data_IF_893731406769
#
_entry.id   IF_893731406769
#
_cell.length_a   1.000
_cell.length_b   1.000
_cell.length_c   1.000
_cell.angle_alpha   90.00
_cell.angle_beta   90.00
_cell.angle_gamma   90.00
#
_symmetry.space_group_name_H-M   'P 1'
#
loop_
_entity.id
_entity.type
_entity.pdbx_description
1 polymer ?
#
# COMPACT_ATOMS: atom_id res chain seq x y z
N UNK A 1 8.01 -24.82 10.87
CA UNK A 1 7.19 -24.30 9.53
C UNK A 1 6.44 -24.01 9.30
N UNK A 2 5.07 -24.14 10.19
CA UNK A 2 4.00 -23.86 10.83
C UNK A 2 4.40 -22.09 11.04
N UNK A 3 5.02 -21.22 11.50
CA UNK A 3 5.02 -20.45 12.08
C UNK A 3 5.52 -19.30 10.76
N UNK A 4 6.09 -20.13 9.46
CA UNK A 4 6.27 -19.40 8.66
C UNK A 4 5.35 -19.04 7.94
N UNK A 5 4.41 -20.18 7.58
CA UNK A 5 3.25 -20.34 7.11
C UNK A 5 2.45 -19.26 7.28
N UNK A 6 1.97 -19.48 9.04
CA UNK A 6 0.85 -18.28 9.41
C UNK A 6 1.76 -16.63 9.14
N UNK A 7 3.23 -16.46 9.25
CA UNK A 7 3.50 -15.19 9.40
C UNK A 7 3.36 -15.05 7.52
N UNK A 8 3.40 -15.70 6.51
CA UNK A 8 3.33 -15.22 5.08
C UNK A 8 1.63 -14.97 5.03
N UNK A 9 0.96 -15.92 5.39
CA UNK A 9 -0.74 -15.60 5.91
C UNK A 9 -0.58 -14.38 6.41
N UNK A 10 -0.30 -14.30 7.03
CA UNK A 10 -0.58 -12.82 7.78
C UNK A 10 -0.55 -11.13 7.00
N UNK A 11 0.94 -11.64 6.53
CA UNK A 11 1.36 -11.27 5.45
C UNK A 11 0.30 -10.67 4.16
N UNK A 12 -0.39 -11.62 3.41
CA UNK A 12 -0.94 -11.48 2.41
C UNK A 12 -2.01 -10.77 2.77
N UNK A 13 -2.92 -11.25 3.90
CA UNK A 13 -3.92 -10.47 4.16
C UNK A 13 -3.81 -9.07 4.90
N UNK A 14 -2.74 -8.77 5.29
CA UNK A 14 -2.38 -7.16 5.44
C UNK A 14 -2.30 -6.54 4.18
N UNK A 15 -1.41 -7.20 2.51
CA UNK A 15 -1.49 -6.74 1.44
C UNK A 15 -2.59 -6.54 0.99
N UNK A 16 -3.81 -7.57 1.59
CA UNK A 16 -5.06 -7.34 1.05
C UNK A 16 -6.12 -6.21 1.62
N UNK A 17 -5.55 -5.87 2.65
CA UNK A 17 -6.08 -4.87 3.48
C UNK A 17 -5.74 -3.72 2.46
N UNK A 18 -4.38 -3.53 2.89
CA UNK A 18 -3.78 -2.13 1.72
C UNK A 18 -4.25 -2.09 0.33
N UNK A 19 -4.58 -2.94 -0.49
CA UNK A 19 -5.29 -2.67 -1.62
C UNK A 19 -6.63 -2.58 -1.89
N UNK A 20 -7.11 -2.76 -0.84
CA UNK A 20 -8.99 -2.33 -0.51
C UNK A 20 -9.11 -1.17 0.08
N UNK A 21 -7.69 -0.72 0.66
CA UNK A 21 -7.67 0.89 1.01
C UNK A 21 -7.66 1.95 0.15
N UNK A 22 -6.22 1.27 -0.55
CA UNK A 22 -6.12 1.82 -1.90
C UNK A 22 -7.53 2.35 -2.99
N UNK A 23 -8.15 0.91 -2.77
CA UNK A 23 -9.53 0.73 -3.92
C UNK A 23 -10.49 2.15 -3.27
N UNK A 24 -10.51 1.88 -2.03
CA UNK A 24 -11.44 2.49 -1.81
C UNK A 24 -11.64 4.35 -0.87
N UNK A 25 -10.00 4.25 -0.75
CA UNK A 25 -9.88 6.13 -0.58
C UNK A 25 -9.28 6.01 0.72
N UNK A 26 -9.93 5.09 1.95
CA UNK A 26 -9.87 5.01 3.03
C UNK A 26 -8.58 4.41 4.03
N UNK A 27 -8.30 5.20 4.83
CA UNK A 27 -6.59 4.82 5.18
C UNK A 27 -7.24 3.64 6.18
N UNK A 28 -6.32 2.26 5.67
CA UNK A 28 -6.38 1.01 6.97
C UNK A 28 -5.76 1.87 7.80
N UNK A 29 -6.46 1.40 9.22
CA UNK A 29 -6.74 1.41 10.35
C UNK A 29 -6.03 0.68 11.49
N UNK A 30 -5.43 -0.41 10.81
CA UNK A 30 -5.31 -1.87 11.45
C UNK A 30 -2.98 -1.56 11.40
N UNK A 31 -2.89 -1.33 12.72
CA UNK A 31 -1.31 -1.19 12.18
C UNK A 31 -0.90 -3.09 11.98
N UNK A 32 0.11 -2.83 10.84
CA UNK A 32 1.49 -4.16 10.86
C UNK A 32 2.38 -4.13 11.37
N UNK A 33 3.03 -4.79 12.18
CA UNK A 33 4.15 -4.97 12.28
C UNK A 33 5.23 -5.45 12.19
N UNK A 34 5.11 -6.54 11.44
CA UNK A 34 5.81 -7.27 10.75
C UNK A 34 6.74 -7.30 9.71
N UNK A 35 8.20 -7.56 9.84
CA UNK A 35 8.89 -7.26 8.66
C UNK A 35 9.16 -7.69 7.30
N UNK A 36 9.36 -7.27 6.20
CA UNK A 36 8.74 -8.21 5.48
C UNK A 36 9.81 -9.31 4.77
N UNK A 37 9.15 -10.31 3.98
CA UNK A 37 9.28 -11.75 3.91
C UNK A 37 10.99 -11.74 3.49
N UNK A 38 12.10 -12.58 4.04
CA UNK A 38 13.36 -12.23 3.49
C UNK A 38 14.61 -13.48 3.13
N UNK A 39 15.43 -13.26 2.78
CA UNK A 39 16.50 -14.57 2.65
C UNK A 39 16.58 -15.84 3.80
N UNK A 40 15.93 -15.69 4.67
CA UNK A 40 16.26 -16.11 6.24
C UNK A 40 14.72 -17.38 6.35
N UNK A 41 13.56 -17.36 5.13
CA UNK A 41 12.90 -17.80 4.98
C UNK A 41 13.25 -19.56 4.52
N UNK A 42 12.48 -20.68 4.54
CA UNK A 42 13.12 -22.11 4.17
C UNK A 42 12.90 -22.11 2.37
N UNK A 43 13.51 -22.56 2.06
CA UNK A 43 13.59 -22.64 0.74
C UNK A 43 12.37 -22.81 -0.36
N UNK A 44 11.56 -23.85 0.10
CA UNK A 44 9.75 -24.74 -0.11
C UNK A 44 8.78 -23.28 0.12
N UNK A 45 9.53 -22.20 0.92
CA UNK A 45 8.74 -21.00 0.76
C UNK A 45 9.23 -19.83 0.44
N UNK A 46 10.40 -19.89 -0.35
CA UNK A 46 11.33 -18.69 -1.31
C UNK A 46 9.37 -17.93 -2.35
N UNK A 47 9.51 -18.98 -3.34
CA UNK A 47 7.98 -18.48 -4.37
C UNK A 47 7.26 -17.30 -4.01
N UNK A 48 6.82 -18.17 -2.64
CA UNK A 48 5.66 -17.96 -2.55
C UNK A 48 5.90 -16.14 -1.86
N UNK A 49 7.50 -15.98 -0.65
CA UNK A 49 7.98 -14.43 -0.59
C UNK A 49 8.21 -13.89 -1.36
N UNK A 50 8.81 -14.31 -2.58
CA UNK A 50 9.28 -13.20 -3.46
C UNK A 50 7.97 -13.06 -4.03
N UNK A 51 6.51 -13.82 -4.17
CA UNK A 51 5.52 -13.24 -5.05
C UNK A 51 4.67 -12.25 -4.08
N UNK A 52 4.47 -12.10 -2.54
CA UNK A 52 4.20 -11.03 -1.37
C UNK A 52 5.29 -9.76 -1.88
N UNK A 53 6.28 -9.87 -1.67
CA UNK A 53 7.37 -8.87 -2.15
C UNK A 53 7.40 -8.52 -3.19
N UNK A 54 7.08 -8.80 -4.43
CA UNK A 54 6.77 -8.41 -5.55
C UNK A 54 5.54 -7.09 -5.56
N UNK A 55 4.32 -8.03 -4.82
CA UNK A 55 3.28 -7.14 -4.74
C UNK A 55 3.32 -5.79 -3.29
N UNK A 56 3.95 -6.03 -2.19
CA UNK A 56 4.29 -4.98 -1.72
C UNK A 56 4.39 -4.23 -2.54
N UNK A 57 5.82 -4.14 -3.64
CA UNK A 57 6.54 -3.08 -4.50
C UNK A 57 5.59 -2.55 -5.35
N UNK A 58 4.28 -3.46 -5.65
CA UNK A 58 3.31 -2.68 -6.62
C UNK A 58 2.45 -1.90 -6.10
N UNK A 59 1.96 -2.20 -5.07
CA UNK A 59 0.84 -1.60 -4.32
C UNK A 59 1.71 0.01 -3.88
N UNK A 60 3.16 0.03 -2.98
CA UNK A 60 4.00 1.38 -3.01
C UNK A 60 3.93 2.04 -3.96
N UNK A 61 4.12 1.55 -5.41
CA UNK A 61 4.20 2.40 -6.48
C UNK A 61 2.88 2.89 -6.77
N UNK A 62 1.71 2.39 -6.52
CA UNK A 62 0.24 2.60 -6.65
C UNK A 62 0.10 3.98 -5.12
N UNK A 63 0.36 3.78 -4.63
CA UNK A 63 0.31 4.88 -2.94
C UNK A 63 1.29 5.85 -3.74
N UNK A 64 2.55 5.85 -4.41
CA UNK A 64 3.06 6.92 -4.69
C UNK A 64 2.25 7.58 -5.83
N UNK A 65 2.00 6.84 -6.73
CA UNK A 65 0.66 7.33 -8.08
C UNK A 65 0.53 8.34 -7.26
N UNK A 66 -0.60 7.85 -6.79
CA UNK A 66 -2.00 9.01 -5.61
C UNK A 66 -1.64 9.72 -5.00
N UNK A 67 -0.51 9.76 -4.72
CA UNK A 67 -0.09 10.81 -3.22
C UNK A 67 0.59 12.23 -4.54
N UNK A 68 0.88 11.65 -5.76
CA UNK A 68 1.65 12.52 -6.72
C UNK A 68 0.39 13.24 -7.66
N UNK A 69 -0.51 12.43 -7.53
CA UNK A 69 -1.67 13.17 -8.39
C UNK A 69 -2.43 13.89 -7.23
N UNK A 70 -2.69 13.62 -5.87
CA UNK A 70 -3.68 14.68 -4.72
C UNK A 70 -2.14 15.96 -4.58
N UNK A 71 -0.84 15.86 -4.49
CA UNK A 71 -0.26 16.56 -4.31
C UNK A 71 -0.13 18.14 -5.49
N UNK A 72 -0.14 17.08 -7.28
CA UNK A 72 -0.40 17.98 -7.85
C UNK A 72 -1.85 19.03 -8.36
N UNK A 73 -2.60 17.77 -7.67
CA UNK A 73 -4.05 18.71 -7.87
C UNK A 73 -4.22 20.31 -6.68
N UNK A 74 -3.67 20.13 -5.45
CA UNK A 74 -3.29 20.75 -4.35
C UNK A 74 -2.71 22.05 -4.84
N UNK A 75 -1.48 21.54 -5.55
CA UNK A 75 -0.48 22.70 -5.99
C UNK A 75 -0.96 23.66 -7.50
N UNK A 76 -1.90 22.83 -8.06
CA UNK A 76 -2.58 23.94 -8.87
C UNK A 76 -3.88 24.48 -8.31
N UNK A 77 -4.73 23.87 -7.44
CA UNK A 77 -5.53 24.94 -6.82
C UNK A 77 -5.18 26.05 -6.13
N UNK A 78 -4.17 26.25 -5.50
CA UNK A 78 -3.07 27.23 -4.72
C UNK A 78 -2.60 28.00 -5.76
N UNK A 79 -2.40 27.92 -7.02
CA UNK A 79 -1.97 28.71 -8.03
C UNK A 79 -2.92 29.40 -8.75
N UNK A 80 -4.32 28.79 -8.68
CA UNK A 80 -5.42 29.40 -9.66
C UNK A 80 -6.27 29.90 -8.87
N UNK A 81 -6.45 29.67 -7.54
CA UNK A 81 -7.20 30.52 -6.20
C UNK A 81 -6.54 30.13 -5.18
N UNK A 82 -6.12 31.30 -4.78
CA UNK A 82 -5.09 31.10 -3.38
C UNK A 82 -5.99 31.02 -1.96
N UNK A 83 -7.25 31.80 -2.15
CA UNK A 83 -8.53 31.54 -1.40
C UNK A 83 -9.26 30.36 -1.07
N UNK A 84 -9.12 29.71 -2.11
CA UNK A 84 -10.22 28.80 -2.13
C UNK A 84 -9.64 27.42 -2.19
N UNK A 85 -9.62 26.71 -1.50
CA UNK A 85 -8.77 25.35 -1.79
C UNK A 85 -10.02 24.01 -1.99
N UNK A 86 -9.87 23.93 -2.83
CA UNK A 86 -10.57 23.14 -3.87
C UNK A 86 -10.03 22.10 -3.20
N UNK A 87 -10.73 21.41 -1.81
CA UNK A 87 -11.06 19.76 -1.69
C UNK A 87 -11.58 19.13 -2.91
N UNK A 88 -11.11 18.91 -4.08
CA UNK A 88 -11.35 18.12 -4.81
C UNK A 88 -11.52 16.81 -4.35
N UNK A 89 -12.92 15.96 -4.30
CA UNK A 89 -12.96 14.23 -3.92
C UNK A 89 -12.06 13.56 -5.57
N UNK A 90 -10.89 13.41 -5.32
CA UNK A 90 -9.91 12.40 -5.69
C UNK A 90 -10.65 11.39 -5.34
N UNK A 91 -12.07 10.62 -5.47
CA UNK A 91 -12.16 9.16 -5.77
C UNK A 91 -13.43 9.24 -5.96
N UNK A 92 -13.99 8.84 -7.14
CA UNK A 92 -15.11 7.75 -7.76
C UNK A 92 -14.78 7.00 -8.52
#
# INVERSE_FOLDING_TARGET
>A
MEEWIAYLDAYERHLNVVAESLASGKVATESFSEKQPNVRLPGLLRGRSEALVARTQELSEELRTRMDAFSTVLRYSRMKDPDRIVLIDVLA
#
